data_IF_306230791865
#
_entry.id   IF_306230791865
#
_cell.length_a   1.000
_cell.length_b   1.000
_cell.length_c   1.000
_cell.angle_alpha   90.00
_cell.angle_beta   90.00
_cell.angle_gamma   90.00
#
_symmetry.space_group_name_H-M   'P 1'
#
loop_
_entity.id
_entity.type
_entity.pdbx_description
1 polymer ?
#
# COMPACT_ATOMS: atom_id res chain seq x y z
N UNK A 1 -14.66 18.15 -9.12
CA UNK A 1 -13.28 17.99 -9.55
C UNK A 1 -13.03 16.76 -8.39
N UNK A 2 -13.21 16.23 -8.46
CA UNK A 2 -12.16 14.55 -6.77
C UNK A 2 -10.66 14.82 -7.22
N UNK A 3 -10.39 15.43 -6.23
CA UNK A 3 -8.88 15.32 -6.12
C UNK A 3 -8.43 14.02 -5.61
N UNK A 4 -7.95 13.89 -6.68
CA UNK A 4 -6.82 12.26 -6.93
C UNK A 4 -6.20 12.36 -5.44
N UNK A 5 -6.20 11.23 -4.76
CA UNK A 5 -5.33 11.56 -3.78
C UNK A 5 -4.28 10.79 -4.30
N UNK A 6 -2.92 11.19 -4.17
CA UNK A 6 -1.73 11.05 -4.74
C UNK A 6 -1.32 9.35 -3.82
N UNK A 7 -0.94 8.46 -4.71
CA UNK A 7 -0.46 7.10 -4.38
C UNK A 7 1.12 7.49 -3.53
N UNK A 8 1.06 7.27 -2.02
CA UNK A 8 2.42 6.62 -1.51
C UNK A 8 3.01 5.73 -1.10
N UNK A 9 4.09 5.51 -1.87
CA UNK A 9 4.47 4.02 -1.44
C UNK A 9 5.90 3.65 -0.84
N UNK A 10 6.03 2.83 -0.61
CA UNK A 10 7.82 2.86 0.41
C UNK A 10 8.79 1.98 -0.33
N UNK A 11 9.12 2.33 -1.84
CA UNK A 11 9.95 1.23 -2.38
C UNK A 11 8.95 0.14 -3.43
N UNK A 12 10.32 -0.20 -3.91
CA UNK A 12 9.58 -1.18 -5.14
C UNK A 12 9.51 -2.88 -4.65
N UNK A 13 8.47 -3.43 -5.37
CA UNK A 13 8.41 -5.31 -4.70
C UNK A 13 9.43 -5.99 -5.27
N UNK A 14 10.31 -6.26 -4.50
CA UNK A 14 11.12 -7.74 -4.82
C UNK A 14 10.59 -8.98 -5.13
N UNK A 15 9.09 -8.85 -5.49
CA UNK A 15 8.57 -9.87 -6.49
C UNK A 15 8.67 -10.22 -7.58
N UNK A 16 8.35 -8.82 -8.14
CA UNK A 16 7.95 -8.24 -9.55
C UNK A 16 9.14 -7.69 -10.61
N UNK A 17 9.88 -7.33 -9.25
CA UNK A 17 11.13 -6.17 -9.53
C UNK A 17 10.96 -4.52 -9.78
N UNK A 18 9.08 -4.84 -10.50
CA UNK A 18 8.77 -3.14 -10.86
C UNK A 18 8.09 -2.05 -10.44
N UNK A 19 7.17 -2.94 -9.85
CA UNK A 19 6.28 -2.42 -9.54
C UNK A 19 6.33 -1.80 -7.83
N UNK A 20 5.64 -0.17 -7.76
CA UNK A 20 5.76 0.30 -6.64
C UNK A 20 4.60 -0.46 -5.12
N UNK A 21 5.41 -0.04 -4.09
CA UNK A 21 4.85 -0.59 -3.25
C UNK A 21 4.01 0.47 -2.10
N UNK A 22 2.86 0.52 -2.70
CA UNK A 22 1.86 1.53 -2.26
C UNK A 22 0.84 1.32 -1.09
N UNK A 23 0.79 2.31 -0.11
CA UNK A 23 0.07 1.85 1.08
C UNK A 23 -1.60 2.14 1.38
N UNK A 24 -2.05 0.80 0.81
CA UNK A 24 -3.62 1.44 1.07
C UNK A 24 -4.65 1.71 2.42
N UNK A 25 -5.37 2.03 2.47
CA UNK A 25 -6.09 1.80 3.88
C UNK A 25 -7.60 1.30 3.67
N UNK A 26 -7.82 0.01 4.52
CA UNK A 26 -9.06 -0.77 4.19
C UNK A 26 -10.01 -0.13 4.41
N UNK A 27 -11.08 0.67 3.99
CA UNK A 27 -12.12 1.27 4.48
C UNK A 27 -13.34 0.69 5.28
N UNK A 28 -13.06 -0.76 5.65
CA UNK A 28 -14.29 -1.29 6.34
C UNK A 28 -13.36 -1.38 7.88
N UNK A 29 -11.96 -2.18 7.54
CA UNK A 29 -11.75 -1.76 9.10
C UNK A 29 -10.49 -0.66 9.94
N UNK A 30 -10.26 -0.10 8.64
CA UNK A 30 -8.87 1.15 8.56
C UNK A 30 -7.70 0.93 8.92
N UNK A 31 -7.43 -0.84 8.89
CA UNK A 31 -6.20 -0.75 9.01
C UNK A 31 -5.42 -0.68 7.57
N UNK A 32 -4.07 -0.57 7.97
CA UNK A 32 -3.40 -0.40 6.42
C UNK A 32 -2.34 -0.94 6.11
N UNK A 33 -2.48 -1.43 4.24
CA UNK A 33 -1.58 -2.64 4.36
C UNK A 33 -0.95 -2.04 3.17
N UNK A 34 0.67 -2.77 3.15
CA UNK A 34 1.47 -2.47 1.35
C UNK A 34 1.13 -3.32 0.57
N UNK A 35 0.86 -2.95 -1.03
CA UNK A 35 0.30 -3.17 -2.24
C UNK A 35 1.21 -2.79 -2.82
N UNK A 36 1.73 -4.13 -3.68
CA UNK A 36 2.26 -4.03 -4.58
C UNK A 36 1.12 -3.76 -6.45
N UNK A 37 1.66 -2.42 -6.96
CA UNK A 37 0.35 -2.27 -8.37
C UNK A 37 0.57 -3.15 -9.40
N UNK A 38 1.63 -3.72 -9.25
CA UNK A 38 1.90 -4.49 -10.56
C UNK A 38 1.65 -6.09 -10.76
N UNK A 39 1.30 -6.93 -9.29
CA UNK A 39 1.79 -7.98 -9.12
C UNK A 39 0.74 -8.53 -8.06
N UNK A 40 0.26 -7.42 -7.52
CA UNK A 40 -0.68 -8.10 -6.00
C UNK A 40 -0.38 -8.31 -5.11
N UNK A 41 1.17 -8.49 -4.95
CA UNK A 41 1.81 -8.67 -3.82
C UNK A 41 1.34 -7.96 -2.18
N UNK A 42 0.69 -8.49 -1.38
CA UNK A 42 0.47 -7.60 -0.12
C UNK A 42 1.03 -7.46 1.21
N UNK A 43 1.61 -6.99 1.96
CA UNK A 43 2.29 -7.23 3.13
C UNK A 43 1.03 -5.99 4.19
N UNK A 44 1.25 -6.88 5.27
CA UNK A 44 0.53 -6.49 6.41
C UNK A 44 1.35 -5.21 7.54
N UNK A 45 2.71 -5.59 7.26
CA UNK A 45 3.68 -4.61 8.46
C UNK A 45 4.78 -4.11 7.66
N UNK A 46 5.81 -3.51 7.83
CA UNK A 46 6.82 -2.88 7.38
C UNK A 46 8.10 -4.28 6.67
N UNK A 47 7.62 -5.07 6.94
CA UNK A 47 8.85 -6.39 6.94
C UNK A 47 8.63 -6.79 5.83
N UNK A 48 9.26 -6.34 4.31
CA UNK A 48 8.99 -6.46 3.24
C UNK A 48 9.78 -8.06 2.61
N UNK A 49 10.87 -7.84 3.69
CA UNK A 49 11.60 -9.67 3.27
C UNK A 49 10.57 -10.67 3.75
N UNK A 50 9.33 -10.55 4.19
CA UNK A 50 8.32 -11.37 4.68
C UNK A 50 7.85 -11.95 3.27
N UNK A 51 7.45 -13.30 3.48
CA UNK A 51 6.57 -13.73 2.20
C UNK A 51 5.33 -13.02 2.08
N UNK A 52 5.02 -12.16 1.01
CA UNK A 52 3.75 -11.44 0.53
C UNK A 52 2.30 -12.51 0.60
N UNK A 53 1.16 -12.00 1.18
CA UNK A 53 0.05 -12.27 0.60
C UNK A 53 -0.09 -12.42 -0.62
N UNK A 54 -0.35 -13.01 -1.94
CA UNK A 54 -1.39 -12.60 -3.07
C UNK A 54 -2.80 -12.74 -3.03
N UNK A 55 -3.35 -12.31 -3.47
CA UNK A 55 -4.59 -12.47 -3.97
C UNK A 55 -4.90 -14.10 -4.88
N UNK A 56 -5.81 -14.82 -4.21
CA UNK A 56 -6.23 -15.81 -5.66
C UNK A 56 -7.60 -15.58 -6.10
N UNK A 57 -7.87 -14.18 -5.90
CA UNK A 57 -9.25 -13.73 -7.04
C UNK A 57 -8.82 -12.37 -7.07
N UNK A 58 -9.39 -11.79 -8.22
CA UNK A 58 -9.42 -10.15 -8.73
C UNK A 58 -9.84 -8.95 -7.20
N UNK A 59 -10.30 -9.46 -6.07
CA UNK A 59 -10.43 -8.22 -5.24
C UNK A 59 -9.05 -7.97 -4.01
N UNK A 60 -8.49 -7.91 -4.20
CA UNK A 60 -7.37 -8.16 -3.15
C UNK A 60 -7.50 -7.86 -1.78
N UNK A 61 -7.91 -9.26 -1.19
CA UNK A 61 -8.56 -8.63 0.15
C UNK A 61 -7.17 -8.27 1.31
N UNK A 62 -7.92 -7.25 2.41
CA UNK A 62 -7.24 -7.13 3.35
C UNK A 62 -6.68 -8.07 4.42
N UNK A 63 -5.49 -8.19 4.32
CA UNK A 63 -4.88 -9.18 5.48
C UNK A 63 -5.46 -9.42 6.73
N UNK A 64 -6.52 -8.41 6.90
CA UNK A 64 -6.70 -8.39 8.48
C UNK A 64 -8.38 -8.73 8.55
N UNK A 65 -9.30 -8.58 7.47
CA UNK A 65 -11.12 -8.96 7.57
C UNK A 65 -10.91 -9.30 6.32
N UNK A 66 -10.25 -9.30 5.29
CA UNK A 66 -10.83 -10.63 4.30
C UNK A 66 -11.53 -9.12 3.19
N UNK A 67 -11.91 -7.79 3.25
CA UNK A 67 -12.59 -7.13 2.35
C UNK A 67 -11.91 -6.24 1.92
N UNK A 68 -11.85 -6.06 0.22
CA UNK A 68 -11.42 -5.30 -0.48
C UNK A 68 -10.39 -4.59 -0.26
N UNK A 69 -9.05 -4.51 -0.72
CA UNK A 69 -8.41 -3.35 -0.66
C UNK A 69 -8.13 -2.09 -1.78
N UNK A 70 -9.57 -2.75 -3.10
CA UNK A 70 -8.74 -1.83 -4.07
C UNK A 70 -10.55 -1.10 -4.26
N UNK A 71 -11.70 -2.08 -3.75
CA UNK A 71 -13.18 -1.43 -3.86
C UNK A 71 -13.36 -0.38 -2.76
N UNK A 72 -14.39 0.34 -3.20
CA UNK A 72 -14.67 1.36 -2.22
C UNK A 72 -14.98 0.28 -1.25
N UNK A 73 -15.24 0.81 0.51
CA UNK A 73 -14.96 2.50 0.68
C UNK A 73 -13.25 2.35 0.48
N UNK A 74 -12.17 1.65 0.59
CA UNK A 74 -10.56 1.33 0.42
C UNK A 74 -9.98 2.45 -0.41
N UNK A 75 -8.98 3.13 -0.33
CA UNK A 75 -8.16 4.21 -0.54
C UNK A 75 -6.72 4.72 -0.36
N UNK A 76 -6.00 4.96 -1.21
CA UNK A 76 -4.77 5.33 -0.85
C UNK A 76 -4.97 5.78 0.72
N UNK A 77 -3.87 5.56 1.17
CA UNK A 77 -3.56 6.28 2.76
C UNK A 77 -2.98 7.43 2.10
N UNK A 78 -3.25 8.49 3.39
CA UNK A 78 -2.53 10.01 3.36
C UNK A 78 -1.47 9.69 4.27
N UNK A 79 -0.58 11.12 3.94
CA UNK A 79 0.38 11.17 5.10
C UNK A 79 -0.28 11.24 6.55
N UNK A 80 -0.95 11.66 7.09
CA UNK A 80 -1.37 11.02 8.39
C UNK A 80 -2.15 10.05 8.57
N UNK A 81 -2.47 9.45 7.92
CA UNK A 81 -3.01 7.88 8.35
C UNK A 81 -1.39 7.07 8.17
N UNK A 82 -0.79 7.71 7.36
CA UNK A 82 0.58 6.55 7.30
C UNK A 82 1.49 7.14 8.98
N UNK A 83 1.45 7.75 9.15
CA UNK A 83 2.13 8.49 10.20
C UNK A 83 1.31 7.92 11.13
N UNK A 84 -0.10 8.02 10.95
CA UNK A 84 -0.41 7.72 12.71
C UNK A 84 -0.56 6.47 13.00
N UNK A 85 -0.81 5.31 12.08
CA UNK A 85 0.08 3.74 11.95
C UNK A 85 1.35 3.77 12.59
N UNK A 86 1.22 3.24 14.13
CA UNK A 86 2.43 2.72 14.43
C UNK A 86 3.60 2.10 13.79
N UNK A 87 3.69 0.90 13.11
CA UNK A 87 4.24 -0.41 12.89
C UNK A 87 5.24 0.63 11.67
N UNK A 88 3.95 1.35 10.70
CA UNK A 88 4.95 2.33 9.73
C UNK A 88 5.47 3.56 10.45
N UNK A 89 5.31 4.47 11.17
CA UNK A 89 6.13 5.47 11.91
C UNK A 89 7.38 4.86 12.30
N UNK A 90 7.51 3.97 13.28
CA UNK A 90 8.69 3.36 13.62
C UNK A 90 10.06 2.71 12.23
N UNK A 91 9.07 2.15 11.35
CA UNK A 91 9.80 2.06 10.50
C UNK A 91 10.46 2.96 9.18
N UNK A 92 9.57 3.96 9.19
CA UNK A 92 10.31 5.49 8.80
C UNK A 92 11.10 5.84 9.61
N UNK A 93 10.69 6.21 10.53
CA UNK A 93 12.15 6.76 11.78
C UNK A 93 13.40 6.16 11.67
N UNK A 94 13.05 4.63 12.13
CA UNK A 94 14.42 3.55 11.95
C UNK A 94 15.31 3.81 10.51
N UNK A 95 14.56 4.21 9.13
CA UNK A 95 14.91 4.19 8.19
C UNK A 95 15.10 2.72 7.02
N UNK A 96 14.03 1.86 7.57
CA UNK A 96 14.34 0.75 6.59
C UNK A 96 13.06 1.18 5.92
N UNK A 97 12.28 1.37 5.26
CA UNK A 97 11.63 2.04 4.86
C UNK A 97 11.17 3.74 4.61
N UNK A 98 11.23 4.05 2.96
CA UNK A 98 11.83 4.93 2.69
C UNK A 98 9.86 5.75 2.15
N UNK A 99 9.34 6.95 2.47
CA UNK A 99 8.20 7.44 2.24
C UNK A 99 8.47 8.36 1.08
N UNK A 100 7.89 7.53 -0.60
CA UNK A 100 7.81 8.62 -1.47
C UNK A 100 6.51 8.94 -2.06
N UNK A 101 5.84 9.69 -2.65
CA UNK A 101 4.79 9.88 -3.46
C UNK A 101 5.03 10.03 -5.04
N UNK A 102 3.93 10.13 -5.81
CA UNK A 102 3.92 9.69 -7.26
C UNK A 102 2.42 10.11 -7.77
N UNK A 103 2.04 10.65 -8.79
CA UNK A 103 1.17 10.06 -9.71
C UNK A 103 0.63 8.73 -9.94
N UNK A 104 -0.30 8.26 -9.58
CA UNK A 104 -0.48 6.38 -10.51
C UNK A 104 -0.75 7.32 -11.71
N UNK A 105 0.61 6.29 -12.08
CA UNK A 105 1.10 6.72 -13.93
C UNK A 105 0.43 7.59 -14.67
N UNK A 106 1.11 8.96 -14.69
CA UNK A 106 1.51 9.67 -15.54
C UNK A 106 1.58 8.92 -16.90
N UNK A 107 0.62 8.61 -17.71
CA UNK A 107 0.94 7.94 -19.38
C UNK A 107 1.89 9.76 -19.53
N UNK A 108 3.14 9.37 -20.73
CA UNK A 108 4.22 10.28 -21.23
C UNK A 108 3.01 10.86 -22.23
N UNK A 109 2.69 12.27 -21.84
CA UNK A 109 2.67 13.33 -22.64
C UNK A 109 2.44 14.54 -21.79
#
# INVERSE_FOLDING_TARGET
MSAQRPMYYVGFCRVCTTGPLGVRACGHCGRLSILCDECDAAWSDANLAGPPKFASEADLPCPECGKSLVGEPSHWADVSEIHDTPWLREALEAGTIELRHGAAWRLNE
#
